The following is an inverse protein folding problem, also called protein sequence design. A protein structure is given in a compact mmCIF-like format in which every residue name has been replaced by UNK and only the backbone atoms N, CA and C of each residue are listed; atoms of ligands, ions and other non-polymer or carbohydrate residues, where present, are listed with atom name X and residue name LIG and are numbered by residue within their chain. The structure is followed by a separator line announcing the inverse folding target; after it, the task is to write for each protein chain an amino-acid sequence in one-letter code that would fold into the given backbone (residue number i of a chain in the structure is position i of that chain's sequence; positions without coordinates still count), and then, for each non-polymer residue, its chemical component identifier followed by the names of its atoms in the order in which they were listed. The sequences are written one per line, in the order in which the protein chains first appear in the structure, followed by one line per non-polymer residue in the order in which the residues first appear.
data_IF_504181547884
#
_entry.id   IF_504181547884
#
_cell.length_a   1.000
_cell.length_b   1.000
_cell.length_c   1.000
_cell.angle_alpha   90.00
_cell.angle_beta   90.00
_cell.angle_gamma   90.00
#
_symmetry.space_group_name_H-M   'P 1'
#
loop_
_entity.id
_entity.type
_entity.pdbx_description
1 polymer ?
#
# COMPACT_ATOMS: atom_id res chain seq x y z
N UNK A 1 16.63 7.05 38.34
CA UNK A 1 16.11 7.62 36.89
C UNK A 1 15.00 8.31 36.84
N UNK A 2 15.25 9.43 35.45
CA UNK A 2 14.28 10.13 35.33
C UNK A 2 13.98 9.86 34.40
N UNK A 3 12.30 9.13 33.95
CA UNK A 3 12.08 9.22 32.61
C UNK A 3 11.02 10.55 32.09
N UNK A 4 11.03 11.31 31.21
CA UNK A 4 10.34 12.21 30.48
C UNK A 4 9.78 11.51 29.46
N UNK A 5 8.60 11.82 29.37
CA UNK A 5 7.92 11.18 27.72
C UNK A 5 7.39 12.79 27.34
N UNK A 6 8.24 12.54 26.27
CA UNK A 6 8.09 13.73 25.38
C UNK A 6 6.71 13.84 24.14
N UNK A 7 5.32 14.41 24.30
CA UNK A 7 4.44 14.01 23.01
C UNK A 7 5.21 14.32 21.52
N UNK A 8 5.98 13.11 21.22
CA UNK A 8 6.01 13.70 19.94
C UNK A 8 4.99 12.92 18.89
N UNK A 9 5.69 13.56 17.63
CA UNK A 9 4.27 13.04 16.62
C UNK A 9 3.57 11.86 17.00
N UNK A 10 2.10 12.11 17.45
CA UNK A 10 1.52 11.13 17.43
C UNK A 10 0.11 11.00 16.59
N UNK A 11 -0.51 10.39 15.53
CA UNK A 11 -1.18 10.31 15.03
C UNK A 11 -2.65 9.14 15.26
N UNK A 12 -4.01 9.22 14.71
CA UNK A 12 -4.88 7.96 15.54
C UNK A 12 -4.08 7.34 14.23
N UNK A 13 -4.48 6.09 14.87
CA UNK A 13 -4.65 4.53 13.71
C UNK A 13 -5.57 4.73 12.95
N UNK A 14 -5.64 4.02 11.65
CA UNK A 14 -6.48 3.55 10.66
C UNK A 14 -6.45 2.08 10.36
N UNK A 15 -8.14 1.90 10.13
CA UNK A 15 -8.11 0.63 10.02
C UNK A 15 -8.58 0.60 8.21
N UNK A 16 -8.21 0.18 7.42
CA UNK A 16 -8.60 0.08 5.87
C UNK A 16 -9.21 -0.70 5.80
N UNK A 17 -10.62 -0.12 4.82
CA UNK A 17 -11.56 -1.37 4.72
C UNK A 17 -10.96 -2.57 3.90
N UNK A 18 -11.79 -3.65 3.98
CA UNK A 18 -11.54 -4.90 3.77
C UNK A 18 -11.43 -4.61 1.93
N UNK A 19 -10.70 -5.44 1.23
CA UNK A 19 -10.73 -4.98 -0.38
C UNK A 19 -12.05 -5.98 -0.81
N UNK A 20 -12.99 -5.37 -1.60
CA UNK A 20 -13.99 -5.56 -2.66
C UNK A 20 -12.92 -6.76 -3.14
N UNK A 21 -14.25 -7.97 -3.39
CA UNK A 21 -13.58 -9.13 -4.47
C UNK A 21 -12.98 -9.15 -5.53
N UNK A 22 -13.35 -7.85 -6.38
CA UNK A 22 -12.54 -7.92 -7.41
C UNK A 22 -11.44 -6.88 -7.28
N UNK A 23 -11.32 -6.20 -6.33
CA UNK A 23 -9.68 -6.02 -5.97
C UNK A 23 -8.79 -6.93 -6.12
N UNK A 24 -9.02 -7.41 -4.74
CA UNK A 24 -8.20 -8.71 -4.38
C UNK A 24 -7.92 -9.85 -5.18
N UNK A 25 -8.64 -9.77 -6.26
CA UNK A 25 -8.70 -10.65 -7.52
C UNK A 25 -7.37 -9.92 -8.43
N UNK A 26 -7.72 -8.83 -8.62
CA UNK A 26 -7.10 -8.16 -9.86
C UNK A 26 -5.41 -7.93 -8.92
N UNK A 27 -5.80 -7.82 -7.42
CA UNK A 27 -4.19 -7.77 -6.96
C UNK A 27 -3.72 -8.76 -7.14
N UNK A 28 -4.23 -9.77 -6.82
CA UNK A 28 -3.41 -11.28 -6.83
C UNK A 28 -2.93 -11.89 -7.54
N UNK A 29 -3.87 -11.59 -8.98
CA UNK A 29 -3.63 -11.69 -10.44
C UNK A 29 -2.11 -11.23 -11.06
N UNK A 30 -2.75 -9.51 -10.54
CA UNK A 30 -1.40 -9.05 -10.80
C UNK A 30 0.32 -9.10 -10.38
N UNK A 31 -0.12 -9.49 -9.33
CA UNK A 31 1.34 -9.77 -8.30
C UNK A 31 1.55 -11.06 -8.90
N UNK A 32 0.87 -12.39 -8.95
CA UNK A 32 1.51 -13.82 -9.43
C UNK A 32 2.07 -12.71 -10.56
N UNK A 33 1.48 -12.58 -11.65
CA UNK A 33 1.90 -12.10 -12.90
C UNK A 33 3.66 -11.35 -12.72
N UNK A 34 3.74 -10.54 -11.65
CA UNK A 34 4.78 -9.56 -11.71
C UNK A 34 6.08 -10.45 -10.98
N UNK A 35 5.29 -10.84 -9.79
CA UNK A 35 6.10 -11.25 -8.59
C UNK A 35 6.27 -13.15 -8.42
N UNK A 36 5.18 -13.59 -9.22
CA UNK A 36 5.28 -15.27 -8.86
C UNK A 36 4.58 -15.74 -7.61
N UNK A 37 4.01 -15.05 -7.04
CA UNK A 37 3.44 -15.23 -5.74
C UNK A 37 1.97 -14.19 -5.74
N UNK A 38 0.83 -14.55 -5.21
CA UNK A 38 -0.47 -14.11 -4.26
C UNK A 38 -0.15 -12.52 -4.41
N UNK A 39 -0.57 -11.61 -4.04
CA UNK A 39 -0.37 -10.13 -3.10
C UNK A 39 -0.91 -10.95 -1.49
N UNK A 40 -0.38 -10.16 -0.68
CA UNK A 40 -0.19 -10.18 0.35
C UNK A 40 -0.43 -8.53 1.16
N UNK A 41 -1.09 -8.24 2.39
CA UNK A 41 -1.19 -7.35 2.93
C UNK A 41 -0.86 -7.75 4.13
N UNK A 42 -0.43 -6.42 4.88
CA UNK A 42 0.30 -6.89 6.33
C UNK A 42 -0.02 -5.00 6.90
N UNK A 43 -0.43 -5.10 7.95
CA UNK A 43 -0.48 -3.90 9.09
C UNK A 43 0.98 -3.41 9.31
N UNK A 44 1.56 -1.91 9.13
CA UNK A 44 2.31 -1.08 9.30
C UNK A 44 2.28 -0.12 10.48
N UNK A 45 3.32 0.20 11.37
CA UNK A 45 3.53 0.77 12.10
C UNK A 45 3.88 2.40 11.52
N UNK A 46 3.49 3.41 12.38
CA UNK A 46 3.90 4.65 11.71
C UNK A 46 2.28 5.46 11.28
N UNK A 47 2.63 6.91 11.62
CA UNK A 47 1.39 7.58 11.31
C UNK A 47 1.10 8.14 10.12
N UNK A 48 0.00 7.87 9.58
CA UNK A 48 0.00 8.41 8.14
C UNK A 48 -1.38 8.92 8.43
N UNK A 49 -1.93 10.25 9.35
CA UNK A 49 -3.14 10.68 9.18
C UNK A 49 -4.07 10.96 8.15
N UNK A 50 -3.05 11.69 6.78
CA UNK A 50 -3.73 11.21 5.84
C UNK A 50 -4.93 10.88 4.95
N UNK A 51 -4.23 9.28 5.61
CA UNK A 51 -4.99 8.01 4.87
C UNK A 51 -6.77 7.81 5.79
N UNK A 52 -6.12 8.02 7.15
CA UNK A 52 -7.72 8.47 7.60
C UNK A 52 -8.87 9.65 7.32
N UNK A 53 -7.92 10.36 6.97
CA UNK A 53 -8.60 11.68 6.43
C UNK A 53 -9.25 11.44 4.97
N UNK A 54 -9.22 10.87 4.36
CA UNK A 54 -9.05 9.75 2.98
C UNK A 54 -10.40 9.09 3.19
N UNK A 55 -9.97 8.15 3.96
CA UNK A 55 -11.30 6.99 4.21
C UNK A 55 -12.63 7.92 4.94
N UNK A 56 -12.13 8.67 5.41
CA UNK A 56 -13.95 9.67 6.01
C UNK A 56 -14.41 10.55 5.02
N UNK A 57 -12.90 10.86 4.04
CA UNK A 57 -13.96 11.98 2.76
C UNK A 57 -15.07 10.39 1.40
N UNK A 58 -13.78 9.53 1.77
CA UNK A 58 -14.90 8.79 0.87
C UNK A 58 -14.63 7.32 1.15
N UNK A 59 -15.86 7.28 1.82
CA UNK A 59 -15.72 5.78 2.68
C UNK A 59 -16.77 4.66 1.54
N UNK A 60 -17.03 4.78 0.72
CA UNK A 60 -17.33 3.90 -0.34
C UNK A 60 -15.69 3.34 -1.47
N UNK A 61 -14.80 4.42 -1.27
CA UNK A 61 -13.17 3.93 -1.62
C UNK A 61 -12.53 2.89 -1.44
N UNK A 62 -12.14 2.28 -2.41
CA UNK A 62 -11.19 0.95 -2.00
C UNK A 62 -9.58 1.80 -2.12
N UNK A 63 -8.83 1.39 -1.10
CA UNK A 63 -7.18 1.70 -0.88
C UNK A 63 -6.24 0.41 -0.92
N UNK A 64 -5.37 1.19 -2.05
CA UNK A 64 -4.11 -0.01 -2.64
C UNK A 64 -3.47 1.02 -1.67
N UNK A 65 -2.85 1.10 -1.06
CA UNK A 65 -1.13 1.57 -0.21
C UNK A 65 -0.03 0.69 -0.72
N UNK A 66 0.66 1.11 -1.05
CA UNK A 66 2.02 0.38 -1.64
C UNK A 66 2.86 1.00 -1.99
N UNK A 67 4.83 0.51 -2.03
CA UNK A 67 5.35 1.11 -2.33
C UNK A 67 6.58 0.52 -2.71
N UNK A 68 7.93 0.67 -3.01
CA UNK A 68 9.26 0.14 -4.00
C UNK A 68 10.25 0.07 -2.41
N UNK A 69 9.89 -1.19 -1.39
CA UNK A 69 10.83 -1.21 -0.85
C UNK A 69 11.67 -2.79 -1.55
N UNK A 70 12.73 -3.06 -1.92
CA UNK A 70 12.92 -3.71 -2.80
C UNK A 70 14.10 -4.13 -1.80
N UNK A 71 14.94 -5.72 -2.31
CA UNK A 71 15.51 -6.00 -1.68
C UNK A 71 16.95 -5.26 -1.16
N UNK A 72 17.54 -5.17 -0.19
CA UNK A 72 18.34 -4.48 -0.17
C UNK A 72 18.49 -2.66 -0.23
N UNK A 73 17.18 -2.39 -0.18
CA UNK A 73 17.11 -0.67 -0.65
C UNK A 73 17.39 -0.17 0.79
N UNK A 74 17.09 -0.53 1.73
CA UNK A 74 18.26 0.03 3.31
C UNK A 74 16.88 1.24 3.50
N UNK A 75 15.46 1.09 3.54
CA UNK A 75 14.67 2.59 3.75
C UNK A 75 15.06 3.07 5.24
N UNK A 76 14.82 4.31 4.77
CA UNK A 76 15.42 5.26 6.44
C UNK A 76 16.91 5.44 6.65
N UNK A 77 17.72 4.57 5.95
CA UNK A 77 18.99 4.26 6.13
C UNK A 77 20.23 4.94 5.38
N UNK A 78 21.34 4.87 5.51
CA UNK A 78 22.81 5.00 4.73
C UNK A 78 23.18 4.39 3.36
N UNK A 79 22.79 5.34 2.40
CA UNK A 79 22.84 5.03 1.21
C UNK A 79 21.60 4.13 1.02
N UNK A 80 20.69 4.22 1.32
CA UNK A 80 18.88 4.23 0.38
C UNK A 80 18.85 4.36 -0.96
N UNK A 81 18.41 3.56 -1.40
CA UNK A 81 18.14 3.63 -2.94
C UNK A 81 17.27 2.81 -3.42
N UNK A 82 16.66 3.27 -4.91
CA UNK A 82 15.21 2.52 -5.66
C UNK A 82 15.97 1.89 -6.12
N UNK A 83 15.32 0.43 -5.74
CA UNK A 83 15.27 -0.94 -6.47
C UNK A 83 14.22 -0.88 -7.87
N UNK A 84 15.05 -0.61 -8.61
CA UNK A 84 14.50 -0.64 -10.09
C UNK A 84 13.49 -1.78 -10.85
N UNK A 85 13.70 -2.92 -10.73
CA UNK A 85 13.11 -3.42 -10.73
C UNK A 85 11.80 -4.11 -9.75
N UNK A 86 11.99 -3.85 -8.63
CA UNK A 86 10.51 -3.73 -7.88
C UNK A 86 9.62 -2.54 -8.29
N UNK A 87 10.37 -1.58 -8.41
CA UNK A 87 9.37 -0.39 -8.66
C UNK A 87 8.93 -0.81 -10.40
N UNK A 88 9.01 -1.29 -11.29
CA UNK A 88 8.37 -1.31 -12.31
C UNK A 88 7.27 -2.40 -12.53
N UNK A 89 7.53 -3.84 -11.60
CA UNK A 89 7.13 -5.22 -11.30
C UNK A 89 6.04 -3.93 -10.61
N UNK A 90 5.55 -2.91 -9.61
CA UNK A 90 4.97 -2.80 -8.71
C UNK A 90 3.89 -1.30 -9.61
N UNK A 91 4.29 -1.24 -10.45
CA UNK A 91 3.93 -0.04 -11.56
C UNK A 91 3.04 -0.49 -12.43
N UNK A 92 3.49 -1.50 -13.19
CA UNK A 92 2.52 -2.82 -13.70
C UNK A 92 1.43 -3.35 -13.21
N UNK A 93 1.62 -3.67 -11.92
CA UNK A 93 0.59 -4.73 -11.12
C UNK A 93 -0.75 -3.12 -11.00
N UNK A 94 -0.34 -1.93 -10.51
CA UNK A 94 -1.02 -0.94 -10.76
C UNK A 94 -1.58 -0.85 -11.71
N UNK A 95 -1.22 -0.54 -12.75
CA UNK A 95 -1.52 -0.73 -14.22
C UNK A 95 -2.77 -1.61 -14.39
N UNK A 96 -2.50 -2.89 -14.07
CA UNK A 96 -3.96 -4.40 -14.25
C UNK A 96 -4.95 -3.55 -13.46
N UNK A 97 -4.47 -3.31 -12.06
CA UNK A 97 -5.39 -2.96 -11.25
C UNK A 97 -5.89 -1.76 -11.94
N UNK A 98 -5.93 -0.79 -12.35
CA UNK A 98 -6.56 0.82 -12.88
C UNK A 98 -7.10 0.30 -14.70
N UNK A 99 -6.83 -0.94 -15.21
CA UNK A 99 -7.37 -1.66 -16.11
C UNK A 99 -8.52 -2.82 -15.51
N UNK A 100 -8.52 -3.27 -14.25
CA UNK A 100 -9.68 -4.30 -13.90
C UNK A 100 -10.89 -3.32 -13.36
N UNK A 101 -10.25 -2.16 -12.94
CA UNK A 101 -11.60 -1.28 -12.41
C UNK A 101 -11.83 -0.33 -13.05
N UNK A 102 -11.50 -0.23 -14.65
CA UNK A 102 -12.07 0.65 -15.27
C UNK A 102 -13.45 -0.90 -15.93
N UNK A 103 -12.71 -1.66 -16.41
CA UNK A 103 -13.91 -2.77 -16.76
C UNK A 103 -15.01 -2.83 -16.20
N UNK A 104 -14.49 -3.20 -14.99
CA UNK A 104 -15.59 -3.14 -14.05
C UNK A 104 -17.09 -2.12 -14.03
N UNK A 105 -16.71 -0.86 -14.99
CA UNK A 105 -17.37 -0.03 -14.94
C UNK A 105 -18.72 -0.32 -16.00
N UNK A 106 -18.45 -1.74 -16.91
CA UNK A 106 -19.49 -1.74 -18.06
C UNK A 106 -20.50 -2.78 -17.37
N UNK A 107 -20.62 -2.84 -15.97
CA UNK A 107 -21.24 -4.05 -15.26
C UNK A 107 -22.53 -2.70 -14.62
#
# INVERSE_FOLDING_TARGET
AHVSFDDGHSGPGWNAPEFAPWLQAALDDASAANFGNESRAFGEGGSIPFMGMLGDMFPEAQFVITGCLGPGANAHGPNEYLHVPTARRVTSCLATVLDAHAKRRGE
#
